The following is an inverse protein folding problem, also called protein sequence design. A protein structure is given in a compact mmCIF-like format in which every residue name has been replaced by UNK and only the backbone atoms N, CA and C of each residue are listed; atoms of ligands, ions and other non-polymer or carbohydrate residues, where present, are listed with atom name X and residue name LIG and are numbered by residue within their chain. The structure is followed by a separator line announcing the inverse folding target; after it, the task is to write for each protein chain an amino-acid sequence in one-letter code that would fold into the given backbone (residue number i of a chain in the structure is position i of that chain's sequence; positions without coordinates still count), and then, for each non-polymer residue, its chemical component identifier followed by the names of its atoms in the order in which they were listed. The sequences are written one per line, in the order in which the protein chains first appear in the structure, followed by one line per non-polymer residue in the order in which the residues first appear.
data_IF_479607906722
#
_entry.id   IF_479607906722
#
_cell.length_a   1.000
_cell.length_b   1.000
_cell.length_c   1.000
_cell.angle_alpha   90.00
_cell.angle_beta   90.00
_cell.angle_gamma   90.00
#
_symmetry.space_group_name_H-M   'P 1'
#
loop_
_entity.id
_entity.type
_entity.pdbx_description
1 polymer ?
#
# COMPACT_ATOMS: atom_id res chain seq x y z
N UNK A 1 -11.04 -70.32 36.52
CA UNK A 1 -11.51 -69.42 35.84
C UNK A 1 -11.40 -67.89 36.14
N UNK A 2 -10.86 -67.27 35.14
CA UNK A 2 -10.36 -65.94 35.76
C UNK A 2 -10.66 -65.25 34.67
N UNK A 3 -11.65 -64.14 34.42
CA UNK A 3 -12.22 -63.08 33.32
C UNK A 3 -10.91 -61.98 33.48
N UNK A 4 -10.27 -61.99 32.16
CA UNK A 4 -9.38 -61.10 32.33
C UNK A 4 -10.47 -59.88 31.40
N UNK A 5 -10.70 -59.00 31.90
CA UNK A 5 -11.49 -57.52 31.43
C UNK A 5 -10.01 -57.00 30.85
N UNK A 6 -10.37 -56.59 29.30
CA UNK A 6 -9.38 -55.58 28.49
C UNK A 6 -9.95 -54.68 28.96
N UNK A 7 -9.18 -53.39 29.08
CA UNK A 7 -9.94 -51.97 28.98
C UNK A 7 -8.86 -51.05 27.34
N UNK A 8 -9.86 -51.21 26.42
CA UNK A 8 -9.69 -50.19 25.19
C UNK A 8 -9.78 -49.16 25.87
N UNK A 9 -8.81 -48.28 25.73
CA UNK A 9 -8.22 -46.67 25.92
C UNK A 9 -8.73 -45.95 24.45
N UNK A 10 -9.77 -45.56 23.82
CA UNK A 10 -9.75 -44.82 23.05
C UNK A 10 -8.98 -43.51 23.19
N UNK A 11 -8.34 -43.32 22.56
CA UNK A 11 -7.22 -41.96 22.36
C UNK A 11 -8.00 -41.58 21.16
N UNK A 12 -8.83 -40.29 21.31
CA UNK A 12 -9.26 -39.26 20.55
C UNK A 12 -8.02 -38.39 19.94
N UNK A 13 -8.11 -38.66 18.87
CA UNK A 13 -6.97 -37.78 18.22
C UNK A 13 -8.14 -36.42 17.83
N UNK A 14 -7.63 -35.38 18.30
CA UNK A 14 -8.42 -33.93 18.04
C UNK A 14 -7.93 -33.77 17.08
N UNK A 15 -8.38 -33.73 15.44
CA UNK A 15 -7.42 -33.16 14.39
C UNK A 15 -7.85 -31.52 14.86
N UNK A 16 -7.21 -31.02 15.03
CA UNK A 16 -6.81 -29.42 15.01
C UNK A 16 -6.64 -28.82 13.39
N UNK A 17 -8.40 -28.19 13.03
CA UNK A 17 -8.16 -28.52 11.06
C UNK A 17 -7.89 -26.83 10.92
N UNK A 18 -6.01 -26.87 10.47
CA UNK A 18 -5.68 -25.61 9.81
C UNK A 18 -6.92 -25.06 9.45
N UNK A 19 -7.11 -23.83 9.12
CA UNK A 19 -7.86 -23.60 7.51
C UNK A 19 -7.07 -23.01 7.07
N UNK A 20 -6.06 -23.58 5.93
CA UNK A 20 -5.28 -23.32 5.45
C UNK A 20 -5.96 -22.08 3.91
N UNK A 21 -6.57 -21.18 3.66
CA UNK A 21 -6.72 -20.42 2.83
C UNK A 21 -6.68 -21.15 1.58
N UNK A 22 -6.76 -21.95 1.13
CA UNK A 22 -6.29 -22.46 -0.27
C UNK A 22 -6.53 -21.00 -1.24
N UNK A 23 -5.12 -20.71 -1.74
CA UNK A 23 -4.78 -20.01 -2.82
C UNK A 23 -5.22 -20.33 -3.82
N UNK A 24 -5.20 -21.31 -4.31
CA UNK A 24 -5.50 -22.16 -5.49
C UNK A 24 -6.74 -21.36 -6.34
N UNK A 25 -7.59 -20.74 -5.40
CA UNK A 25 -9.11 -20.22 -5.95
C UNK A 25 -9.19 -19.27 -6.46
N UNK A 26 -8.00 -18.27 -6.08
CA UNK A 26 -7.68 -16.80 -6.77
C UNK A 26 -7.54 -16.89 -8.34
N UNK A 27 -8.51 -17.51 -9.17
CA UNK A 27 -8.48 -17.14 -10.74
C UNK A 27 -8.59 -15.33 -10.46
N UNK A 28 -7.75 -15.08 -11.43
CA UNK A 28 -7.57 -14.09 -11.77
C UNK A 28 -8.94 -13.45 -12.88
N UNK A 29 -9.64 -13.22 -11.85
CA UNK A 29 -11.05 -12.89 -12.64
C UNK A 29 -11.20 -11.43 -13.85
N UNK A 30 -11.21 -11.71 -14.60
CA UNK A 30 -11.47 -10.46 -15.38
C UNK A 30 -12.67 -10.09 -15.05
N UNK A 31 -12.65 -9.14 -13.31
CA UNK A 31 -13.51 -8.49 -12.63
C UNK A 31 -12.96 -7.01 -13.29
N UNK A 32 -13.57 -5.34 -13.24
CA UNK A 32 -13.48 -5.10 -13.46
C UNK A 32 -12.00 -4.24 -12.99
N UNK A 33 -11.31 -3.35 -13.24
CA UNK A 33 -10.07 -3.08 -12.77
C UNK A 33 -10.15 -1.99 -11.88
N UNK A 34 -10.10 -2.09 -10.67
CA UNK A 34 -10.69 -1.35 -9.42
C UNK A 34 -9.50 -1.16 -8.86
N UNK A 35 -7.89 -0.92 -9.10
CA UNK A 35 -6.98 -0.70 -8.57
C UNK A 35 -7.02 1.04 -9.79
N UNK A 36 -6.49 1.76 -8.39
CA UNK A 36 -6.27 3.16 -8.46
C UNK A 36 -5.37 4.28 -7.50
N UNK A 37 -4.97 5.33 -7.81
CA UNK A 37 -4.59 5.76 -7.58
C UNK A 37 -4.91 7.64 -7.21
N UNK A 38 -4.75 8.54 -6.34
CA UNK A 38 -5.14 9.84 -6.19
C UNK A 38 -3.74 10.80 -5.44
N UNK A 39 -4.02 11.69 -5.76
CA UNK A 39 -3.02 12.95 -5.03
C UNK A 39 -3.93 14.16 -5.52
N UNK A 40 -3.73 15.21 -4.67
CA UNK A 40 -4.25 16.57 -4.89
C UNK A 40 -3.24 17.53 -4.74
N UNK A 41 -3.11 18.24 -6.15
CA UNK A 41 -2.09 19.33 -6.09
C UNK A 41 -2.47 20.59 -5.15
N UNK A 42 -1.39 21.24 -4.69
CA UNK A 42 -2.16 22.78 -4.10
C UNK A 42 -2.64 23.63 -4.53
N UNK A 43 -3.18 23.43 -5.98
CA UNK A 43 -4.06 24.43 -6.52
C UNK A 43 -5.62 23.88 -6.52
N UNK A 44 -5.78 22.73 -5.04
CA UNK A 44 -6.81 21.95 -5.67
C UNK A 44 -7.21 20.70 -6.58
N UNK A 45 -6.79 21.05 -7.51
CA UNK A 45 -6.41 19.37 -8.58
C UNK A 45 -6.62 18.67 -8.18
N UNK A 46 -7.80 17.88 -8.22
CA UNK A 46 -7.84 16.36 -7.76
C UNK A 46 -7.55 15.95 -9.32
N UNK A 47 -6.18 14.80 -9.07
CA UNK A 47 -6.12 13.91 -9.74
C UNK A 47 -6.10 12.26 -9.48
N UNK A 48 -6.90 11.74 -10.65
CA UNK A 48 -6.86 10.46 -10.14
C UNK A 48 -5.75 9.32 -11.49
N UNK A 49 -5.40 8.18 -11.18
CA UNK A 49 -4.64 7.33 -11.91
C UNK A 49 -5.46 6.42 -11.90
N UNK A 50 -5.83 5.61 -13.15
CA UNK A 50 -6.68 3.93 -13.39
C UNK A 50 -6.48 3.54 -13.87
N UNK A 51 -6.87 2.49 -14.61
CA UNK A 51 -6.71 1.81 -15.58
C UNK A 51 -8.07 1.73 -16.87
N UNK A 52 -7.95 1.63 -17.98
CA UNK A 52 -8.74 1.12 -19.12
C UNK A 52 -7.97 0.48 -19.91
N UNK A 53 -8.81 -0.67 -20.35
CA UNK A 53 -8.11 -1.89 -21.03
C UNK A 53 -6.63 -2.23 -20.73
N UNK A 54 -5.53 -2.02 -21.77
CA UNK A 54 -4.36 -2.36 -21.78
C UNK A 54 -3.69 -0.80 -20.82
N UNK A 55 -3.89 -0.05 -21.02
CA UNK A 55 -4.17 1.25 -20.87
C UNK A 55 -3.41 1.90 -19.09
N UNK A 56 -2.79 2.81 -18.53
CA UNK A 56 -2.50 3.49 -17.69
C UNK A 56 -3.57 4.79 -18.04
N UNK A 57 -4.38 5.47 -17.28
CA UNK A 57 -4.96 6.33 -17.78
C UNK A 57 -4.97 7.59 -16.62
N UNK A 58 -4.33 8.76 -16.52
CA UNK A 58 -4.73 9.97 -15.71
C UNK A 58 -4.99 11.17 -15.97
N UNK A 59 -6.76 11.13 -15.06
CA UNK A 59 -7.12 12.39 -15.23
C UNK A 59 -7.29 13.68 -13.65
N UNK A 60 -7.84 14.70 -14.72
CA UNK A 60 -8.07 15.70 -13.46
C UNK A 60 -9.39 16.34 -13.58
N UNK A 61 -9.50 16.41 -11.97
CA UNK A 61 -10.74 17.06 -11.82
C UNK A 61 -10.60 18.50 -10.99
N UNK A 62 -11.21 19.48 -11.15
CA UNK A 62 -11.16 20.88 -11.07
C UNK A 62 -12.73 21.17 -9.89
N UNK A 63 -13.14 19.78 -9.97
CA UNK A 63 -14.55 20.09 -8.95
C UNK A 63 -14.37 18.99 -7.88
N UNK A 64 -13.35 18.33 -7.49
CA UNK A 64 -13.27 17.19 -5.91
C UNK A 64 -13.77 16.07 -6.69
N UNK A 65 -13.79 15.76 -8.33
CA UNK A 65 -13.56 14.77 -8.31
C UNK A 65 -15.32 14.45 -9.16
N UNK A 66 -15.93 15.28 -9.07
CA UNK A 66 -17.34 15.41 -9.82
C UNK A 66 -17.48 15.12 -11.42
N UNK A 67 -16.92 15.81 -11.91
CA UNK A 67 -16.22 16.05 -13.39
C UNK A 67 -14.51 15.77 -13.47
N UNK A 68 -14.62 15.15 -14.70
CA UNK A 68 -13.19 15.22 -15.12
C UNK A 68 -12.41 16.15 -16.28
N UNK A 69 -12.09 16.85 -16.08
CA UNK A 69 -11.71 18.11 -17.12
C UNK A 69 -10.74 17.93 -18.13
N UNK A 70 -9.79 16.55 -17.92
CA UNK A 70 -8.51 16.30 -18.76
C UNK A 70 -8.33 14.43 -18.30
N UNK A 71 -8.54 14.04 -19.21
CA UNK A 71 -8.25 12.50 -19.30
C UNK A 71 -7.24 12.07 -20.19
N UNK A 72 -6.11 11.68 -19.68
CA UNK A 72 -4.65 11.30 -20.94
C UNK A 72 -4.26 10.21 -20.51
N UNK A 73 -3.82 9.50 -21.62
CA UNK A 73 -3.56 7.86 -21.70
C UNK A 73 -1.89 7.88 -21.17
N UNK A 74 -1.38 7.52 -20.36
CA UNK A 74 0.11 7.68 -19.41
C UNK A 74 0.84 6.77 -20.84
N UNK A 75 0.25 5.66 -20.76
CA UNK A 75 1.23 4.60 -21.56
C UNK A 75 0.61 4.58 -23.13
N UNK A 76 1.13 5.14 -24.05
CA UNK A 76 -0.11 5.10 -25.45
C UNK A 76 0.63 3.80 -26.34
N UNK A 77 1.18 2.71 -26.33
CA UNK A 77 1.60 1.94 -26.49
C UNK A 77 0.50 0.74 -25.65
N UNK A 78 -0.85 0.32 -25.53
CA UNK A 78 -0.94 -0.54 -24.60
C UNK A 78 0.20 -1.53 -24.14
N UNK A 79 -0.14 -2.42 -23.05
CA UNK A 79 0.35 -3.39 -22.75
C UNK A 79 -0.18 -4.10 -21.29
N UNK A 80 0.31 -5.39 -20.93
CA UNK A 80 -0.84 -6.19 -19.63
C UNK A 80 -0.08 -5.11 -18.84
N UNK A 81 -1.27 -4.81 -17.69
CA UNK A 81 -0.80 -4.36 -16.55
C UNK A 81 -1.82 -5.00 -15.42
N UNK A 82 -1.01 -5.01 -13.89
CA UNK A 82 -1.77 -5.28 -12.86
C UNK A 82 -2.70 -4.10 -12.13
N UNK A 83 -3.47 -4.53 -12.01
CA UNK A 83 -4.99 -2.93 -11.60
C UNK A 83 -5.83 -3.41 -10.45
N UNK A 84 -5.04 -3.91 -9.36
CA UNK A 84 -5.80 -5.10 -8.55
C UNK A 84 -4.75 -4.85 -7.04
N UNK A 85 -5.22 -4.74 -6.12
CA UNK A 85 -4.78 -4.63 -4.69
C UNK A 85 -3.54 -3.57 -4.51
N UNK A 86 -2.45 -4.57 -3.84
CA UNK A 86 -1.36 -3.87 -3.79
C UNK A 86 -0.37 -3.39 -5.32
N UNK A 87 -1.08 -3.89 -6.36
CA UNK A 87 -0.18 -3.80 -7.54
C UNK A 87 -1.22 -2.39 -8.32
N UNK A 88 -1.97 -1.80 -8.11
CA UNK A 88 -2.12 -0.58 -8.34
C UNK A 88 -1.33 0.35 -8.98
N UNK A 89 -2.21 1.00 -10.29
CA UNK A 89 -1.10 1.94 -10.65
C UNK A 89 -0.70 3.30 -9.42
N UNK A 90 0.38 3.87 -9.42
CA UNK A 90 0.53 4.94 -8.39
C UNK A 90 0.57 6.27 -9.15
N UNK A 91 0.40 7.72 -8.67
CA UNK A 91 0.67 8.96 -9.03
C UNK A 91 1.56 9.30 -7.76
N UNK A 92 2.38 10.36 -7.90
CA UNK A 92 3.32 11.43 -7.39
C UNK A 92 2.95 12.93 -8.13
N UNK A 93 2.92 13.77 -7.53
CA UNK A 93 3.34 15.18 -8.19
C UNK A 93 4.66 15.94 -7.92
N UNK A 94 5.35 15.99 -8.43
CA UNK A 94 6.57 16.88 -8.37
C UNK A 94 6.10 19.05 -7.85
N UNK A 95 7.07 19.11 -6.99
CA UNK A 95 6.96 20.44 -7.18
C UNK A 95 6.39 21.97 -7.98
N UNK A 96 6.58 21.37 -9.18
CA UNK A 96 6.40 22.28 -10.37
C UNK A 96 5.33 22.30 -11.44
N UNK A 97 4.04 21.07 -11.01
CA UNK A 97 3.37 20.38 -11.16
C UNK A 97 3.61 19.24 -12.09
N UNK A 98 4.99 18.49 -12.27
CA UNK A 98 5.30 17.25 -12.61
C UNK A 98 4.14 15.88 -11.98
N UNK A 99 3.79 15.21 -13.50
CA UNK A 99 3.22 14.05 -12.64
C UNK A 99 4.45 12.62 -13.10
N UNK A 100 4.18 12.25 -12.13
CA UNK A 100 4.68 10.74 -12.37
C UNK A 100 4.34 9.54 -11.78
N UNK A 101 3.98 8.41 -13.02
CA UNK A 101 3.18 7.67 -12.92
C UNK A 101 3.79 6.33 -12.79
N UNK A 102 3.84 5.47 -11.83
CA UNK A 102 4.47 3.82 -11.96
C UNK A 102 3.08 2.91 -11.97
N UNK A 103 3.20 1.50 -12.90
CA UNK A 103 2.81 0.11 -12.89
C UNK A 103 3.61 -0.90 -12.64
N UNK A 104 2.77 -1.59 -12.15
CA UNK A 104 3.16 -2.91 -12.64
C UNK A 104 2.42 -3.65 -13.64
N UNK A 105 3.99 -4.22 -14.78
CA UNK A 105 3.35 -4.72 -16.03
C UNK A 105 3.52 -6.56 -15.83
N UNK A 106 2.65 -7.12 -15.68
CA UNK A 106 3.08 -8.61 -15.93
C UNK A 106 3.75 -9.37 -16.85
N UNK A 107 4.24 -10.36 -17.10
CA UNK A 107 5.20 -11.03 -17.53
C UNK A 107 4.46 -12.32 -17.96
N UNK A 108 4.92 -13.13 -18.84
CA UNK A 108 4.43 -14.61 -19.36
C UNK A 108 4.42 -15.55 -18.16
N UNK A 109 5.50 -15.16 -16.91
CA UNK A 109 5.25 -16.46 -16.22
C UNK A 109 4.39 -15.78 -15.09
N UNK A 110 3.59 -17.00 -14.33
CA UNK A 110 2.75 -15.78 -12.91
C UNK A 110 3.30 -15.58 -12.38
N UNK A 111 3.00 -14.19 -11.25
CA UNK A 111 3.44 -13.83 -10.19
C UNK A 111 4.65 -13.20 -10.59
N UNK A 112 5.27 -12.86 -12.21
CA UNK A 112 6.30 -11.91 -12.57
C UNK A 112 5.75 -11.05 -13.00
N UNK A 113 6.44 -9.47 -13.08
CA UNK A 113 6.78 -8.27 -13.70
C UNK A 113 7.93 -7.69 -13.79
N UNK A 114 7.14 -6.31 -14.44
CA UNK A 114 8.05 -5.48 -14.31
C UNK A 114 7.40 -3.61 -14.31
N UNK A 115 8.65 -3.68 -13.30
CA UNK A 115 8.29 -1.92 -12.17
C UNK A 115 8.43 -1.06 -13.89
N UNK A 116 6.95 0.05 -14.45
CA UNK A 116 7.15 0.83 -15.48
C UNK A 116 6.85 2.15 -14.84
N UNK A 117 7.74 2.78 -15.31
CA UNK A 117 6.99 4.72 -15.39
C UNK A 117 7.02 5.20 -16.33
N UNK A 118 6.55 6.33 -16.06
CA UNK A 118 6.38 7.16 -17.17
C UNK A 118 6.05 9.02 -16.16
N UNK A 119 6.16 9.77 -17.16
CA UNK A 119 6.37 11.32 -16.57
C UNK A 119 5.66 12.57 -17.63
N UNK A 120 4.77 13.48 -16.93
CA UNK A 120 4.20 14.29 -17.91
C UNK A 120 5.12 15.77 -16.88
N UNK A 121 5.78 16.36 -17.73
CA UNK A 121 5.95 18.01 -17.59
C UNK A 121 4.97 19.13 -17.79
N UNK A 122 4.09 18.99 -18.87
CA UNK A 122 2.92 19.81 -19.07
C UNK A 122 1.76 19.58 -18.32
N UNK A 123 1.42 19.24 -17.18
CA UNK A 123 0.52 18.88 -16.38
C UNK A 123 -0.55 18.27 -16.87
N UNK A 124 0.29 16.98 -17.42
CA UNK A 124 -0.62 16.10 -17.74
C UNK A 124 -1.40 15.88 -18.96
N UNK A 125 -1.07 17.19 -19.65
CA UNK A 125 -1.18 16.89 -21.09
C UNK A 125 -0.81 16.02 -22.07
N UNK A 126 0.26 15.68 -22.23
CA UNK A 126 1.27 14.60 -22.46
C UNK A 126 2.06 13.49 -21.76
N UNK A 127 2.37 12.54 -21.83
CA UNK A 127 3.37 11.75 -21.29
C UNK A 127 4.23 11.26 -21.80
N UNK A 128 5.86 10.92 -21.08
CA UNK A 128 7.02 10.61 -21.67
C UNK A 128 6.52 8.77 -22.24
N UNK A 129 7.35 8.34 -23.06
CA UNK A 129 7.39 6.92 -23.62
C UNK A 129 7.71 6.28 -22.00
N UNK A 130 6.40 5.29 -22.03
CA UNK A 130 7.34 4.30 -20.54
C UNK A 130 8.39 3.47 -20.52
N UNK A 131 9.41 3.50 -19.71
CA UNK A 131 10.29 2.88 -19.12
C UNK A 131 10.59 1.85 -18.53
N UNK A 132 11.20 0.92 -18.09
CA UNK A 132 11.35 0.01 -16.97
C UNK A 132 12.05 0.60 -15.48
N UNK A 133 11.48 0.50 -14.38
CA UNK A 133 12.59 1.41 -13.35
C UNK A 133 13.70 0.55 -13.53
N UNK A 134 13.94 -1.08 -12.86
CA UNK A 134 14.68 -1.45 -12.98
C UNK A 134 15.91 -1.99 -14.09
N UNK A 135 17.05 -2.50 -13.58
CA UNK A 135 18.34 -2.87 -14.67
C UNK A 135 17.90 -4.23 -15.11
N UNK A 136 17.77 -4.97 -13.80
CA UNK A 136 17.02 -6.34 -14.06
C UNK A 136 16.13 -6.64 -15.03
N UNK A 137 16.34 -7.75 -16.04
CA UNK A 137 15.45 -7.72 -16.56
C UNK A 137 14.88 -9.75 -17.30
N UNK A 138 15.09 -9.98 -15.81
CA UNK A 138 14.71 -11.62 -15.50
C UNK A 138 13.49 -12.05 -15.64
N UNK A 139 12.72 -12.55 -16.34
CA UNK A 139 10.95 -12.92 -15.92
C UNK A 139 10.70 -13.12 -14.66
N UNK A 140 11.18 -12.31 -13.62
CA UNK A 140 11.06 -12.71 -12.24
C UNK A 140 9.85 -11.60 -11.67
N UNK A 141 9.74 -11.94 -10.09
CA UNK A 141 9.04 -10.46 -9.31
C UNK A 141 9.76 -9.45 -9.73
N UNK A 142 9.17 -8.31 -10.67
CA UNK A 142 9.65 -6.84 -10.02
C UNK A 142 8.38 -6.24 -9.91
N UNK A 143 7.76 -6.20 -8.45
CA UNK A 143 6.51 -5.77 -8.70
C UNK A 143 6.07 -4.64 -7.52
N UNK A 144 4.67 -4.69 -7.07
CA UNK A 144 4.29 -3.64 -5.60
C UNK A 144 5.31 -2.60 -5.66
N UNK A 145 4.89 -2.11 -6.96
CA UNK A 145 6.23 -0.30 -6.81
C UNK A 145 5.23 0.47 -5.53
N UNK A 146 5.87 1.50 -5.10
CA UNK A 146 5.72 2.71 -4.71
C UNK A 146 6.40 3.67 -5.12
N UNK A 147 5.59 4.91 -5.26
CA UNK A 147 5.95 6.24 -5.84
C UNK A 147 6.21 7.54 -4.54
N UNK A 148 7.69 8.03 -5.21
CA UNK A 148 7.43 9.41 -4.09
C UNK A 148 8.12 10.70 -4.53
N UNK A 149 7.90 11.81 -4.17
CA UNK A 149 8.47 13.20 -4.72
C UNK A 149 9.55 13.52 -2.99
N UNK A 150 10.43 13.87 -3.14
CA UNK A 150 11.13 14.18 -1.82
C UNK A 150 11.01 15.84 -2.17
N UNK A 151 12.19 16.08 -0.59
CA UNK A 151 11.81 17.81 -0.66
C UNK A 151 12.57 19.00 -1.60
N UNK A 152 13.46 18.17 -2.14
CA UNK A 152 14.61 18.04 -3.54
C UNK A 152 13.37 18.43 -4.91
N UNK A 153 12.92 17.45 -5.02
CA UNK A 153 12.04 17.17 -6.33
C UNK A 153 12.43 16.48 -7.02
N UNK A 154 13.04 15.30 -6.22
CA UNK A 154 13.85 14.10 -6.22
C UNK A 154 12.39 12.90 -6.92
N UNK A 155 12.39 11.67 -7.73
CA UNK A 155 11.41 11.22 -7.58
C UNK A 155 12.29 9.63 -7.45
N UNK A 156 11.36 9.09 -6.51
CA UNK A 156 11.81 7.59 -6.04
C UNK A 156 10.73 6.65 -6.14
N UNK A 157 11.28 5.72 -6.15
CA UNK A 157 10.51 4.31 -7.01
C UNK A 157 10.87 3.34 -6.18
N UNK A 158 10.07 2.72 -5.32
CA UNK A 158 10.49 1.65 -4.51
C UNK A 158 9.78 0.55 -4.91
N UNK A 159 9.95 -1.50 -4.91
CA UNK A 159 9.24 -2.51 -5.24
C UNK A 159 9.86 -3.79 -4.41
N UNK A 160 9.32 -4.78 -5.13
CA UNK A 160 9.36 -5.71 -4.32
C UNK A 160 10.36 -6.59 -5.64
N UNK A 161 11.38 -7.26 -5.01
CA UNK A 161 12.11 -8.07 -5.61
C UNK A 161 12.80 -9.05 -5.72
N UNK A 162 12.42 -10.05 -6.64
CA UNK A 162 12.71 -12.12 -6.29
C UNK A 162 14.17 -12.43 -6.71
N UNK A 163 15.22 -11.62 -7.23
CA UNK A 163 15.89 -11.47 -7.94
C UNK A 163 17.25 -12.31 -7.09
N UNK A 164 17.37 -11.80 -5.28
CA UNK A 164 18.08 -12.31 -4.65
C UNK A 164 17.35 -13.78 -3.88
N UNK A 165 16.32 -13.96 -4.30
CA UNK A 165 15.41 -15.46 -3.73
C UNK A 165 15.86 -16.68 -5.11
N UNK A 166 16.29 -16.06 -6.58
CA UNK A 166 16.33 -16.39 -7.29
C UNK A 166 17.77 -17.07 -7.36
N UNK A 167 18.59 -15.60 -6.81
CA UNK A 167 20.30 -16.43 -6.77
C UNK A 167 21.03 -17.47 -5.61
N UNK A 168 19.73 -17.30 -4.68
CA UNK A 168 20.23 -18.03 -3.45
C UNK A 168 19.37 -19.56 -3.82
N UNK A 169 18.35 -19.68 -3.98
CA UNK A 169 17.76 -20.72 -5.01
C UNK A 169 18.67 -21.82 -6.19
N UNK A 170 19.58 -20.74 -6.80
CA UNK A 170 20.56 -21.31 -7.91
C UNK A 170 21.64 -21.97 -6.96
N UNK A 171 21.85 -20.96 -6.05
CA UNK A 171 23.09 -21.76 -5.15
C UNK A 171 22.74 -22.47 -3.49
N UNK A 172 21.42 -23.08 -3.58
CA UNK A 172 20.88 -23.73 -2.64
C UNK A 172 20.87 -23.69 -1.34
N UNK A 173 21.07 -21.67 -1.15
CA UNK A 173 21.11 -21.24 0.22
C UNK A 173 19.82 -21.18 0.32
N UNK A 174 19.21 -21.39 1.73
CA UNK A 174 17.89 -20.75 2.49
C UNK A 174 17.85 -18.96 1.63
N UNK A 175 16.63 -18.64 1.96
CA UNK A 175 16.37 -17.41 1.54
C UNK A 175 14.92 -17.10 1.76
N UNK A 176 14.28 -16.32 2.79
CA UNK A 176 13.29 -15.86 3.10
C UNK A 176 12.20 -15.04 2.27
N UNK A 177 11.24 -14.99 1.69
CA UNK A 177 10.25 -13.82 1.19
C UNK A 177 11.06 -13.42 0.23
N UNK A 178 11.42 -12.23 -0.15
CA UNK A 178 11.83 -11.31 -1.43
C UNK A 178 13.02 -10.29 -0.61
N UNK A 179 13.05 -9.20 -1.80
CA UNK A 179 14.03 -8.32 -1.34
C UNK A 179 13.55 -6.87 -1.92
N UNK A 180 13.50 -5.65 -1.40
CA UNK A 180 13.45 -4.89 -1.48
C UNK A 180 14.36 -3.87 -2.46
N UNK A 181 13.85 -3.15 -2.97
CA UNK A 181 14.57 -2.06 -4.01
C UNK A 181 14.09 -0.83 -4.20
N UNK A 182 15.01 0.27 -4.13
CA UNK A 182 14.65 1.45 -5.03
C UNK A 182 15.41 2.33 -5.87
N UNK A 183 14.97 2.67 -6.57
CA UNK A 183 15.81 4.18 -7.71
C UNK A 183 15.04 5.40 -7.61
N UNK A 184 15.84 5.92 -7.62
CA UNK A 184 15.38 7.60 -8.00
C UNK A 184 16.23 8.27 -9.21
N UNK A 185 15.68 9.24 -8.98
CA UNK A 185 15.51 10.22 -10.16
C UNK A 185 15.95 11.86 -9.65
N UNK A 186 17.29 13.08 -10.43
CA UNK A 186 17.43 13.91 -9.83
C UNK A 186 17.00 15.08 -11.24
N UNK A 187 16.86 14.40 -12.00
CA UNK A 187 16.35 15.12 -13.29
C UNK A 187 15.11 15.19 -13.62
N UNK A 188 14.09 15.04 -12.45
CA UNK A 188 12.46 15.36 -13.14
C UNK A 188 12.33 14.08 -14.06
N UNK A 189 12.92 13.11 -13.43
CA UNK A 189 12.44 11.82 -14.05
C UNK A 189 12.56 11.53 -15.67
N UNK A 190 13.68 12.23 -15.93
CA UNK A 190 14.43 11.79 -17.08
C UNK A 190 15.19 10.69 -17.42
N UNK A 191 16.00 10.29 -16.38
CA UNK A 191 16.76 9.23 -16.09
C UNK A 191 16.62 8.63 -14.59
N UNK A 192 16.69 7.49 -14.52
CA UNK A 192 16.92 6.59 -13.01
C UNK A 192 18.36 6.11 -12.81
N UNK A 193 18.57 6.50 -11.48
CA UNK A 193 19.78 5.82 -11.29
C UNK A 193 19.87 4.37 -10.99
N UNK A 194 21.00 3.50 -10.73
CA UNK A 194 20.72 2.49 -10.54
C UNK A 194 20.46 1.80 -9.40
N UNK A 195 19.55 1.09 -9.11
CA UNK A 195 18.37 0.70 -8.47
C UNK A 195 19.62 -0.07 -7.76
N UNK A 196 19.03 0.48 -6.03
CA UNK A 196 19.72 -0.16 -4.16
C UNK A 196 18.94 -1.20 -3.64
N UNK A 197 19.27 -2.37 -3.01
CA UNK A 197 18.87 -2.30 -2.19
C UNK A 197 18.16 -1.98 -0.77
N UNK A 198 16.95 -1.93 -0.42
CA UNK A 198 16.51 -1.29 0.57
C UNK A 198 17.15 -2.60 1.80
N UNK A 199 16.52 -3.58 2.13
CA UNK A 199 16.52 -4.86 2.56
C UNK A 199 16.65 -6.16 1.89
N UNK A 200 16.90 -6.93 2.53
CA UNK A 200 16.32 -8.84 2.35
C UNK A 200 15.48 -9.21 3.02
N UNK A 201 14.56 -10.19 2.66
CA UNK A 201 14.07 -10.62 3.81
C UNK A 201 12.51 -9.82 3.93
N UNK A 202 12.27 -9.30 2.95
CA UNK A 202 10.41 -8.74 2.83
C UNK A 202 9.49 -9.83 2.63
N UNK A 203 8.76 -9.33 3.11
CA UNK A 203 6.88 -9.93 2.12
C UNK A 203 7.10 -9.77 1.08
N UNK A 204 6.45 -10.86 0.57
CA UNK A 204 6.43 -10.76 -0.86
C UNK A 204 5.52 -10.47 -2.12
N UNK A 205 4.33 -9.95 -1.00
CA UNK A 205 3.52 -9.42 -1.98
C UNK A 205 2.43 -8.29 -1.06
N UNK A 206 3.25 -7.17 -0.15
CA UNK A 206 2.54 -6.40 0.52
C UNK A 206 3.23 -4.91 -0.20
N UNK A 207 2.54 -3.40 -0.74
CA UNK A 207 2.91 -2.46 -0.96
C UNK A 207 4.21 -1.82 0.29
N UNK A 208 4.87 -1.39 -0.13
CA UNK A 208 5.99 -0.05 0.72
C UNK A 208 5.64 1.13 0.51
N UNK A 209 5.06 1.34 1.48
CA UNK A 209 4.20 2.73 1.96
C UNK A 209 5.66 4.05 2.05
N UNK A 210 5.63 4.71 1.42
CA UNK A 210 6.59 5.71 1.38
C UNK A 210 6.21 7.32 1.72
N UNK A 211 6.56 8.02 2.75
CA UNK A 211 6.17 8.98 3.00
C UNK A 211 7.46 10.09 3.23
N UNK A 212 7.21 11.27 3.30
CA UNK A 212 8.41 12.47 2.94
C UNK A 212 8.46 12.75 4.24
N UNK A 213 9.59 12.78 4.79
CA UNK A 213 9.68 13.71 6.33
C UNK A 213 9.84 15.34 6.23
N UNK A 214 9.96 15.73 7.14
CA UNK A 214 9.83 17.23 7.86
C UNK A 214 11.18 17.93 7.01
N UNK A 215 12.36 17.02 7.12
CA UNK A 215 13.64 17.56 6.04
C UNK A 215 14.05 17.18 4.40
N UNK A 216 12.28 16.76 4.25
CA UNK A 216 12.53 16.27 2.72
C UNK A 216 13.12 15.20 2.47
N UNK A 217 13.96 14.06 3.58
CA UNK A 217 14.09 12.54 2.86
C UNK A 217 12.87 11.44 2.85
N UNK A 218 12.50 10.76 2.09
CA UNK A 218 11.54 9.54 2.11
C UNK A 218 11.93 8.72 2.82
N UNK A 219 10.79 8.08 3.52
CA UNK A 219 11.19 7.13 4.72
C UNK A 219 10.40 5.82 4.11
N UNK A 220 11.02 5.03 3.60
CA UNK A 220 9.83 3.40 3.75
C UNK A 220 9.81 2.74 4.63
N UNK A 221 8.59 2.66 4.71
CA UNK A 221 7.95 1.56 5.87
C UNK A 221 7.42 0.43 5.26
N UNK A 222 7.73 -1.13 5.36
CA UNK A 222 7.54 -2.13 4.70
C UNK A 222 7.10 -3.31 5.76
N UNK A 223 6.95 -4.68 5.52
CA UNK A 223 6.79 -5.79 5.79
C UNK A 223 7.76 -6.29 5.81
N UNK A 224 8.64 -6.67 6.93
CA UNK A 224 10.11 -7.81 7.13
C UNK A 224 9.52 -9.10 7.70
N UNK A 225 10.35 -9.93 7.14
CA UNK A 225 10.86 -11.26 8.04
C UNK A 225 11.78 -11.72 8.78
N UNK A 226 10.87 -11.76 9.98
CA UNK A 226 12.58 -11.86 11.00
C UNK A 226 12.62 -13.06 11.77
N UNK A 227 13.79 -14.19 11.73
CA UNK A 227 13.85 -15.36 12.47
C UNK A 227 13.23 -16.04 11.78
N UNK A 228 11.81 -16.71 12.79
CA UNK A 228 11.09 -18.02 12.02
C UNK A 228 9.67 -17.60 11.55
N UNK A 229 9.96 -17.26 10.56
CA UNK A 229 8.63 -16.39 9.80
C UNK A 229 8.07 -15.42 10.76
N UNK A 230 8.39 -15.05 11.35
CA UNK A 230 8.14 -13.57 11.97
C UNK A 230 7.08 -12.10 11.00
N UNK A 231 6.30 -11.73 10.90
CA UNK A 231 5.77 -10.81 9.84
C UNK A 231 5.73 -9.08 10.77
N UNK A 232 6.83 -8.86 11.20
CA UNK A 232 6.96 -7.17 11.51
C UNK A 232 7.14 -6.34 10.61
N UNK A 233 7.08 -4.98 11.03
CA UNK A 233 7.64 -3.71 9.85
C UNK A 233 9.04 -3.59 10.21
N UNK A 234 9.77 -2.69 9.35
CA UNK A 234 10.51 -1.96 9.48
C UNK A 234 10.57 -0.55 8.71
N UNK A 235 11.37 0.10 9.15
CA UNK A 235 11.90 1.24 8.70
C UNK A 235 13.21 1.24 7.82
N UNK A 236 13.29 2.22 6.54
CA UNK A 236 14.33 2.79 5.76
C UNK A 236 14.09 3.98 5.69
N UNK A 237 15.27 4.91 5.75
CA UNK A 237 15.70 6.20 5.19
C UNK A 237 16.19 5.58 3.92
N UNK A 238 15.47 6.71 2.45
CA UNK A 238 16.26 6.17 1.14
C UNK A 238 16.84 7.37 0.83
N UNK A 239 18.32 7.33 0.48
CA UNK A 239 18.95 8.65 0.22
C UNK A 239 19.12 8.37 -1.05
N UNK A 240 19.42 9.43 -2.26
CA UNK A 240 19.28 9.53 -3.02
C UNK A 240 21.01 10.37 -3.49
N UNK A 241 21.77 10.26 -2.52
CA UNK A 241 23.53 10.68 -2.74
C UNK A 241 24.09 8.65 -3.43
N UNK A 242 23.35 8.02 -3.07
CA UNK A 242 24.01 6.64 -3.30
C UNK A 242 24.36 5.50 -1.96
N UNK A 243 24.41 6.56 -0.95
CA UNK A 243 24.53 5.72 0.48
C UNK A 243 23.60 4.57 0.78
N UNK A 244 24.47 3.85 1.36
CA UNK A 244 23.13 2.82 1.48
C UNK A 244 22.02 3.02 2.83
N UNK A 245 20.42 2.57 2.41
CA UNK A 245 19.77 2.55 3.41
C UNK A 245 20.22 1.93 5.10
N UNK A 246 19.46 2.50 5.97
CA UNK A 246 19.51 2.18 7.22
C UNK A 246 18.54 1.54 7.64
N UNK A 247 18.29 0.09 8.09
CA UNK A 247 17.33 -0.50 8.21
C UNK A 247 17.09 -0.84 9.38
N UNK A 248 15.71 -0.63 10.16
CA UNK A 248 15.48 -0.57 11.10
C UNK A 248 14.25 -1.40 11.66
N UNK A 249 14.15 -2.42 12.54
CA UNK A 249 12.78 -3.20 13.17
C UNK A 249 11.54 -1.70 13.66
N UNK A 250 10.49 -2.00 13.26
CA UNK A 250 9.53 -0.70 13.68
C UNK A 250 8.49 -1.64 14.43
N UNK A 251 7.99 -2.79 14.34
CA UNK A 251 6.84 -3.18 15.23
C UNK A 251 7.23 -4.31 15.22
N UNK A 252 7.04 -5.03 16.83
CA UNK A 252 7.09 -5.95 17.65
C UNK A 252 5.76 -6.72 17.91
N UNK A 253 4.99 -6.99 16.93
CA UNK A 253 4.01 -7.83 17.43
C UNK A 253 4.35 -9.56 17.17
N UNK A 254 5.43 -9.86 16.96
CA UNK A 254 5.23 -11.23 16.58
C UNK A 254 4.75 -11.80 15.93
N UNK A 255 4.20 -11.54 14.65
CA UNK A 255 2.74 -12.06 14.08
C UNK A 255 3.86 -13.19 12.92
N UNK A 256 3.73 -14.29 13.95
CA UNK A 256 3.97 -15.55 12.82
C UNK A 256 2.63 -15.97 12.00
N UNK A 257 2.96 -16.30 10.52
CA UNK A 257 2.34 -16.50 9.33
C UNK A 257 3.09 -17.04 8.32
N UNK A 258 2.90 -18.57 7.73
CA UNK A 258 2.95 -19.24 6.50
C UNK A 258 1.79 -18.68 5.38
N UNK A 259 2.80 -17.62 4.57
CA UNK A 259 1.35 -16.82 3.85
C UNK A 259 1.83 -15.47 3.64
N UNK A 260 1.40 -15.18 2.60
CA UNK A 260 1.31 -13.79 2.28
C UNK A 260 -0.11 -13.00 2.09
N UNK A 261 0.04 -12.18 3.21
CA UNK A 261 -1.36 -11.63 3.59
C UNK A 261 -2.04 -10.58 2.78
N UNK A 262 -1.25 -10.19 1.87
CA UNK A 262 -1.84 -9.15 0.98
C UNK A 262 -2.32 -8.31 1.26
N UNK A 263 -1.96 -7.61 2.99
CA UNK A 263 -2.04 -6.20 3.58
C UNK A 263 -1.12 -5.30 4.31
N UNK A 264 -0.30 -4.35 2.61
CA UNK A 264 0.33 -3.34 2.77
C UNK A 264 0.17 -2.53 4.12
N UNK A 265 1.55 -1.72 4.96
CA UNK A 265 1.02 -0.90 6.06
C UNK A 265 0.92 0.92 5.03
N UNK A 266 0.46 1.39 6.21
CA UNK A 266 0.70 3.33 5.55
C UNK A 266 1.14 4.08 6.39
N UNK A 267 1.78 4.96 5.66
CA UNK A 267 2.93 5.73 6.54
C UNK A 267 2.74 7.00 6.30
N UNK A 268 2.48 7.66 7.25
CA UNK A 268 2.36 9.78 7.35
C UNK A 268 2.90 10.58 8.16
N UNK A 269 4.31 11.44 7.79
CA UNK A 269 5.20 11.49 8.79
C UNK A 269 4.68 13.16 9.33
N UNK A 270 4.34 13.64 10.21
CA UNK A 270 3.91 14.70 11.31
C UNK A 270 4.69 16.07 10.46
N UNK A 271 4.62 17.32 10.86
CA UNK A 271 5.58 18.46 10.57
C UNK A 271 6.43 18.28 11.67
N UNK A 272 6.15 17.47 12.87
CA UNK A 272 7.14 17.05 14.07
C UNK A 272 8.44 16.15 14.01
N UNK A 273 8.29 15.31 12.55
CA UNK A 273 9.15 13.90 12.57
C UNK A 273 8.41 13.17 13.08
N UNK A 274 7.42 13.23 13.85
CA UNK A 274 6.19 11.30 13.92
C UNK A 274 5.44 11.06 13.14
N UNK A 275 6.82 9.57 13.11
CA UNK A 275 5.86 8.32 11.68
C UNK A 275 4.25 8.07 12.44
N UNK A 276 3.64 8.42 12.02
CA UNK A 276 2.28 7.25 12.44
C UNK A 276 1.59 6.33 11.04
N UNK A 277 1.83 5.63 12.27
CA UNK A 277 1.63 4.13 10.80
C UNK A 277 0.35 3.33 11.18
N UNK A 278 -0.31 2.71 9.75
CA UNK A 278 -1.50 1.90 9.90
C UNK A 278 -0.32 0.86 9.34
N UNK A 279 -0.85 -0.89 10.20
CA UNK A 279 -0.87 -1.46 9.83
C UNK A 279 -1.56 -2.96 9.83
N UNK A 280 -1.89 -4.03 9.23
CA UNK A 280 -2.36 -5.28 9.46
C UNK A 280 -1.47 -6.70 10.17
N UNK A 281 -2.31 -6.95 11.39
CA UNK A 281 -1.29 -8.35 12.09
C UNK A 281 -2.64 -8.88 12.50
N UNK A 282 -2.67 -10.15 12.40
CA UNK A 282 -3.14 -11.18 12.82
C UNK A 282 -2.06 -12.20 14.76
N UNK A 283 -1.33 -11.14 14.97
CA UNK A 283 -1.13 -11.68 16.24
C UNK A 283 -2.47 -12.09 16.89
N UNK A 284 -1.76 -13.09 17.79
CA UNK A 284 -3.04 -13.55 19.12
C UNK A 284 -4.03 -13.97 18.22
N UNK A 285 -4.16 -14.33 17.44
CA UNK A 285 -5.64 -14.57 16.49
C UNK A 285 -6.74 -13.59 16.04
N UNK A 286 -6.01 -12.32 16.07
CA UNK A 286 -7.12 -11.21 16.33
C UNK A 286 -6.67 -10.60 14.99
N UNK A 287 -7.18 -10.92 14.10
CA UNK A 287 -6.96 -9.62 12.57
C UNK A 287 -7.68 -8.54 12.79
N UNK A 288 -6.47 -7.59 12.51
CA UNK A 288 -7.15 -6.42 12.88
C UNK A 288 -6.17 -4.89 12.14
N UNK A 289 -6.54 -3.86 12.08
CA UNK A 289 -6.00 -3.07 11.69
C UNK A 289 -5.38 -2.23 12.95
N UNK A 290 -3.67 -1.69 13.34
CA UNK A 290 -3.20 -1.20 14.04
C UNK A 290 -2.92 0.02 13.79
N UNK A 291 -2.48 0.79 14.95
CA UNK A 291 -2.05 2.32 14.63
C UNK A 291 -1.14 2.52 15.74
N UNK A 292 0.00 3.30 15.70
CA UNK A 292 1.17 3.53 16.53
C UNK A 292 1.97 4.42 15.74
N UNK A 293 2.58 5.47 17.03
CA UNK A 293 3.69 6.01 16.40
C UNK A 293 5.03 5.43 16.66
N UNK A 294 5.80 5.14 15.46
CA UNK A 294 6.64 4.65 15.69
C UNK A 294 8.10 5.45 15.42
N UNK A 295 9.04 4.81 16.00
CA UNK A 295 10.75 4.91 15.71
C UNK A 295 11.18 3.83 15.25
N UNK A 296 12.20 4.05 14.29
CA UNK A 296 13.24 3.24 13.84
C UNK A 296 14.13 2.68 15.15
N UNK A 297 13.72 1.17 15.02
CA UNK A 297 14.45 0.51 15.74
C UNK A 297 14.49 0.15 17.41
N UNK A 298 13.12 0.94 17.90
CA UNK A 298 12.39 1.19 18.66
C UNK A 298 10.90 0.30 19.01
N UNK A 299 10.90 -0.68 19.99
CA UNK A 299 9.43 -0.70 20.72
C UNK A 299 8.40 0.63 20.67
N UNK A 300 7.45 0.49 20.24
CA UNK A 300 6.47 1.41 20.45
C UNK A 300 5.99 1.72 21.68
N UNK A 301 5.82 2.63 22.73
CA UNK A 301 5.20 2.75 23.71
C UNK A 301 4.10 2.31 23.74
N UNK A 302 3.55 2.53 22.97
CA UNK A 302 1.66 2.26 22.79
C UNK A 302 1.46 1.89 21.34
N UNK A 303 0.45 0.83 20.77
CA UNK A 303 -0.23 0.37 19.60
C UNK A 303 -1.86 0.13 20.15
N UNK A 304 -2.55 0.87 19.63
CA UNK A 304 -3.81 0.69 19.53
C UNK A 304 -4.50 0.14 18.34
N UNK A 305 -5.28 -1.19 18.43
CA UNK A 305 -6.53 -1.83 17.94
C UNK A 305 -7.65 -1.00 17.21
N UNK A 306 -7.87 -0.40 15.95
CA UNK A 306 -8.47 0.65 15.44
C UNK A 306 -9.88 -0.18 14.98
N UNK A 307 -10.09 -1.45 14.30
CA UNK A 307 -11.08 -2.01 14.00
C UNK A 307 -11.17 -3.65 15.22
N UNK A 308 -12.15 -4.36 14.74
CA UNK A 308 -12.44 -5.36 14.72
C UNK A 308 -12.03 -6.90 13.58
N UNK A 309 -12.38 -7.92 14.11
CA UNK A 309 -12.25 -9.04 12.66
C UNK A 309 -12.93 -8.49 11.93
N UNK A 310 -12.30 -8.40 10.11
CA UNK A 310 -12.94 -8.21 8.84
C UNK A 310 -11.98 -6.78 8.27
N UNK A 311 -11.40 -5.65 8.84
CA UNK A 311 -11.20 -4.74 8.79
C UNK A 311 -9.41 -4.88 8.00
N UNK A 312 -9.33 -4.16 7.07
CA UNK A 312 -8.34 -4.37 5.99
C UNK A 312 -8.46 -3.39 5.23
N UNK A 313 -6.83 -3.30 4.73
CA UNK A 313 -6.67 -2.30 3.91
C UNK A 313 -6.53 -0.96 4.10
N UNK A 314 -5.92 -0.76 5.60
CA UNK A 314 -5.88 0.82 6.08
C UNK A 314 -5.21 1.40 5.11
N UNK A 315 -5.53 2.95 5.16
CA UNK A 315 -4.59 4.23 4.59
C UNK A 315 -4.58 4.67 5.49
N UNK A 316 -3.93 6.04 6.00
CA UNK A 316 -3.47 7.22 6.53
C UNK A 316 -3.25 8.28 6.34
N UNK A 317 -4.04 9.53 6.73
CA UNK A 317 -3.37 11.11 6.67
C UNK A 317 -3.47 11.79 7.82
N UNK A 318 -2.43 12.78 8.07
CA UNK A 318 -2.05 13.77 9.18
C UNK A 318 -1.76 14.94 8.37
N UNK A 319 -2.54 15.76 9.54
CA UNK A 319 -2.43 17.10 8.87
C UNK A 319 -2.69 17.65 10.65
N UNK A 320 -1.41 18.78 11.48
CA UNK A 320 -1.48 19.26 12.45
C UNK A 320 -1.38 18.00 13.54
N UNK A 321 -2.50 18.09 14.62
CA UNK A 321 -2.97 17.17 15.37
C UNK A 321 -4.00 15.99 14.96
N UNK A 322 -4.55 16.55 14.11
CA UNK A 322 -5.00 15.76 13.24
C UNK A 322 -4.71 13.89 12.14
N UNK A 323 -5.60 13.10 12.89
CA UNK A 323 -5.13 11.98 12.35
C UNK A 323 -6.29 10.86 11.77
N UNK A 324 -6.14 10.74 10.23
CA UNK A 324 -7.55 9.97 10.35
C UNK A 324 -6.73 8.22 9.57
N UNK A 325 -7.63 7.49 9.41
CA UNK A 325 -7.52 6.45 9.31
C UNK A 325 -8.54 5.87 8.55
N UNK A 326 -8.42 5.12 7.35
CA UNK A 326 -10.02 4.55 6.65
C UNK A 326 -9.43 3.31 6.46
N UNK A 327 -10.71 2.48 6.53
CA UNK A 327 -10.08 1.21 6.12
C UNK A 327 -11.57 0.30 5.63
N UNK A 328 -11.39 -0.72 5.22
CA UNK A 328 -12.01 -1.58 4.89
C UNK A 328 -12.81 -2.32 5.80
N UNK A 329 -14.03 -2.60 6.34
CA UNK A 329 -14.80 -3.62 7.24
C UNK A 329 -15.56 -4.30 6.11
N UNK A 330 -15.31 -5.84 6.42
CA UNK A 330 -16.45 -6.86 5.88
C UNK A 330 -17.30 -7.07 6.85
N UNK A 331 -18.67 -7.13 6.11
CA UNK A 331 -19.79 -7.18 6.85
C UNK A 331 -20.71 -8.03 6.50
N UNK A 332 -21.65 -8.65 7.09
CA UNK A 332 -22.99 -9.48 5.99
C UNK A 332 -23.16 -9.36 4.67
N UNK A 333 -23.23 -7.94 4.97
CA UNK A 333 -23.93 -7.26 3.85
C UNK A 333 -23.24 -6.93 2.68
N UNK A 334 -21.89 -6.74 2.70
CA UNK A 334 -20.71 -6.32 1.52
C UNK A 334 -19.46 -5.99 2.22
N UNK A 335 -19.34 -4.48 2.01
CA UNK A 335 -17.95 -3.99 2.18
C UNK A 335 -18.80 -2.55 2.39
N UNK A 336 -18.08 -2.05 3.84
CA UNK A 336 -17.83 -0.80 4.56
C UNK A 336 -16.81 -0.22 4.56
N UNK A 337 -17.05 1.17 4.20
CA UNK A 337 -15.40 2.12 4.02
C UNK A 337 -15.76 2.73 5.08
N UNK A 338 -14.85 2.25 6.45
CA UNK A 338 -15.28 2.87 7.59
C UNK A 338 -14.02 3.49 8.03
N UNK A 339 -13.80 4.62 8.79
CA UNK A 339 -12.80 6.17 8.83
C UNK A 339 -13.16 6.14 10.32
N UNK A 340 -11.67 6.16 11.47
CA UNK A 340 -11.80 6.71 12.37
C UNK A 340 -10.80 8.24 11.98
N UNK A 341 -10.82 8.88 13.91
CA UNK A 341 -10.19 9.87 13.43
C UNK A 341 -10.14 10.16 14.93
N UNK A 342 -8.26 11.43 14.90
CA UNK A 342 -8.20 11.78 16.30
C UNK A 342 -8.00 13.38 16.09
N UNK A 343 -8.34 13.98 17.29
CA UNK A 343 -7.96 15.16 17.42
C UNK A 343 -6.90 16.13 17.85
N UNK A 344 -6.04 14.50 18.65
CA UNK A 344 -5.02 14.41 20.14
C UNK A 344 -3.64 14.00 19.60
N UNK A 345 -3.25 14.39 17.86
CA UNK A 345 -1.99 13.75 17.47
C UNK A 345 -1.76 12.31 17.27
N UNK A 346 -3.19 11.62 17.63
CA UNK A 346 -3.13 9.97 17.52
C UNK A 346 -3.11 9.08 18.68
N UNK A 347 -3.28 10.35 19.79
CA UNK A 347 -2.99 9.22 21.21
C UNK A 347 -4.41 8.55 21.13
N UNK A 348 -5.80 9.45 21.22
CA UNK A 348 -6.91 8.31 20.95
C UNK A 348 -7.57 8.81 20.08
N UNK A 349 -8.91 7.53 19.26
CA UNK A 349 -9.39 7.79 18.06
C UNK A 349 -10.71 8.06 18.20
N UNK A 350 -11.77 8.70 18.06
CA UNK A 350 -13.14 8.56 17.89
C UNK A 350 -13.62 7.07 17.60
N UNK A 351 -15.17 7.42 17.81
CA UNK A 351 -15.64 5.97 17.59
C UNK A 351 -15.39 5.61 16.03
N UNK A 352 -15.54 4.70 15.49
CA UNK A 352 -15.45 4.12 13.89
C UNK A 352 -17.11 4.69 13.40
N UNK A 353 -16.74 5.54 11.94
CA UNK A 353 -18.04 6.11 11.26
C UNK A 353 -18.08 5.61 10.05
N UNK A 354 -19.00 4.89 9.85
CA UNK A 354 -19.30 4.11 8.41
C UNK A 354 -19.31 5.60 7.30
N UNK A 355 -18.71 5.48 6.23
CA UNK A 355 -19.27 6.64 5.46
C UNK A 355 -19.67 6.42 3.85
N UNK A 356 -19.28 5.11 4.02
CA UNK A 356 -20.07 4.39 2.55
C UNK A 356 -20.12 3.30 2.42
N UNK A 357 -21.10 2.32 1.81
CA UNK A 357 -21.08 1.08 1.18
C UNK A 357 -20.93 0.44 0.21
N UNK A 358 -20.93 -1.06 -0.14
CA UNK A 358 -20.91 -1.76 -1.35
C UNK A 358 -21.42 -2.76 -0.98
N UNK A 359 -22.69 -3.68 -1.87
CA UNK A 359 -22.72 -4.79 -1.98
C UNK A 359 -21.31 -5.92 -2.85
N UNK A 360 -20.77 -4.63 -3.80
CA UNK A 360 -19.71 -5.26 -4.48
C UNK A 360 -18.35 -5.28 -3.96
N UNK A 361 -17.61 -5.54 -4.83
CA UNK A 361 -16.17 -5.99 -4.86
C UNK A 361 -15.64 -4.00 -5.19
N UNK A 362 -14.92 -3.39 -4.48
CA UNK A 362 -14.38 -2.25 -4.71
C UNK A 362 -12.34 -2.40 -4.55
N UNK A 363 -12.16 -1.19 -5.05
CA UNK A 363 -10.71 -0.71 -5.11
C UNK A 363 -10.43 -0.59 -3.24
N UNK A 364 -9.02 -0.30 -2.98
CA UNK A 364 -8.53 0.21 -1.76
C UNK A 364 -8.90 1.72 -1.38
N UNK A 365 -9.18 1.83 -0.15
CA UNK A 365 -9.21 3.20 0.14
C UNK A 365 -8.08 3.95 0.26
N UNK A 366 -7.70 5.21 -0.50
CA UNK A 366 -7.38 6.26 -0.18
C UNK A 366 -7.07 7.50 0.56
N UNK A 367 -6.53 7.89 1.23
CA UNK A 367 -6.71 9.41 2.00
C UNK A 367 -5.45 10.45 1.20
N UNK A 368 -6.29 11.55 0.51
CA UNK A 368 -5.58 12.64 -0.12
C UNK A 368 -5.90 14.35 0.92
N UNK A 369 -5.21 14.71 1.30
CA UNK A 369 -5.06 16.06 1.66
C UNK A 369 -5.14 16.75 0.95
N UNK A 370 -6.09 18.28 1.67
CA UNK A 370 -6.07 19.20 0.87
C UNK A 370 -6.56 20.83 1.29
N UNK A 371 -5.78 21.50 1.68
CA UNK A 371 -6.06 22.69 2.35
C UNK A 371 -6.89 22.66 4.24
N UNK A 372 -5.69 21.43 4.67
CA UNK A 372 -5.94 20.87 5.90
C UNK A 372 -6.96 19.90 6.03
N UNK A 373 -8.28 19.69 5.01
CA UNK A 373 -8.77 18.62 5.01
C UNK A 373 -8.40 17.25 4.60
N UNK A 374 -9.39 16.12 4.90
CA UNK A 374 -9.12 14.72 4.51
C UNK A 374 -10.45 14.11 3.32
N UNK A 375 -9.90 13.78 2.38
CA UNK A 375 -10.88 13.02 1.87
C UNK A 375 -10.30 11.72 1.64
N UNK A 376 -11.38 11.14 1.64
CA UNK A 376 -10.78 9.37 0.68
C UNK A 376 -11.15 8.73 -0.55
N UNK A 377 -10.17 8.96 -1.50
CA UNK A 377 -10.59 8.79 -2.33
C UNK A 377 -11.23 7.00 -2.37
N UNK A 378 -12.05 6.48 -3.10
CA UNK A 378 -13.26 5.29 -3.32
C UNK A 378 -13.53 4.67 -4.32
N UNK A 379 -12.95 3.40 -5.06
CA UNK A 379 -13.71 3.01 -5.96
C UNK A 379 -14.50 2.03 -6.05
N UNK A 380 -16.17 1.76 -5.52
CA UNK A 380 -16.62 0.98 -5.25
C UNK A 380 -17.06 0.42 -6.52
N UNK A 381 -17.10 -0.87 -7.31
CA UNK A 381 -17.56 -1.62 -8.41
C UNK A 381 -16.77 -0.70 -9.62
N UNK A 382 -15.64 -0.19 -9.85
CA UNK A 382 -15.37 0.80 -10.83
C UNK A 382 -15.62 1.86 -11.08
N UNK A 383 -16.62 2.37 -9.98
CA UNK A 383 -16.84 4.06 -9.83
C UNK A 383 -16.45 4.50 -9.20
N UNK A 384 -15.09 5.79 -9.55
CA UNK A 384 -14.54 6.45 -8.43
C UNK A 384 -15.14 7.33 -7.86
N UNK A 385 -14.83 7.66 -6.41
CA UNK A 385 -15.69 8.66 -6.08
C UNK A 385 -14.51 8.69 -4.69
N UNK A 386 -14.86 10.45 -4.49
CA UNK A 386 -14.10 11.16 -3.49
C UNK A 386 -14.91 11.52 -2.29
N UNK A 387 -14.55 11.21 -1.41
CA UNK A 387 -15.48 10.84 0.38
C UNK A 387 -15.36 12.05 0.75
N UNK A 388 -15.83 13.02 1.29
CA UNK A 388 -15.35 13.55 2.34
C UNK A 388 -15.39 13.62 4.10
N UNK A 389 -14.14 13.35 4.41
CA UNK A 389 -13.89 12.82 6.22
C UNK A 389 -15.02 14.03 7.36
N UNK A 390 -15.07 14.88 6.79
CA UNK A 390 -16.35 15.70 7.86
C UNK A 390 -17.31 15.62 6.86
N UNK A 391 -18.64 15.34 8.46
CA UNK A 391 -19.97 14.87 8.25
C UNK A 391 -20.37 16.33 7.11
N UNK A 392 -21.06 15.62 6.08
CA UNK A 392 -21.61 16.82 5.89
C UNK A 392 -23.00 16.93 6.46
N UNK A 393 -22.51 18.49 7.48
CA UNK A 393 -23.56 19.14 7.92
C UNK A 393 -25.27 19.10 7.26
N UNK A 394 -26.35 18.29 7.52
CA UNK A 394 -27.62 18.55 6.47
C UNK A 394 -28.02 19.31 6.72
N UNK A 395 -27.75 20.02 5.75
CA UNK A 395 -28.28 21.49 5.04
C UNK A 395 -29.70 21.52 5.65
N UNK A 396 -29.54 22.11 6.70
CA UNK A 396 -31.10 21.95 7.35
C UNK A 396 -32.28 23.00 6.30
N UNK A 397 -33.63 22.08 6.60
CA UNK A 397 -34.08 22.35 5.83
C UNK A 397 -34.71 24.23 6.24
N UNK A 398 -34.67 25.09 5.33
CA UNK A 398 -35.06 26.23 5.53
C UNK A 398 -36.79 26.25 5.88
N UNK A 399 -37.13 26.83 6.86
CA UNK A 399 -38.74 26.73 7.01
C UNK A 399 -39.42 27.29 5.50
#
# INVERSE_FOLDING_TARGET
MRRLLAFFSLVACATVAHAQHDMAGMTMGHGAPLGFDAAIDPAGHLWVVDTVGEHVRARRSDDMGRTFALSTIVNATGEPLYAEGENRPKIALGPKGELYVTWSQPRKLPWTGFVRFSRSLDGGAHFDPPKTVHTDRAEITHRFDSLAVDGKGDVLVAWIDKRDLEAANARKKPYAGAATYYSWSTDRGATLAPERKIADQSCECCRIALARAPDGHIDAFFRAIYGDNIRDHAFAALPTDGSAPKVERATFTQWHIEGCPHHGPSLAIDARGTRHAVWFSAADGKATVWYGQLAPGKEPARVLSLAGNGASHADLAVAGDHVWVAYHQMTAQGLDLVLRESNDGGAHFGEPRTLAHTDGPSGWPKLVLWDGRAFVAWNPGGTFRLVPTEALLSSGSQP
#
